data_IF_865834664862
#
_entry.id   IF_865834664862
#
_cell.length_a   1.000
_cell.length_b   1.000
_cell.length_c   1.000
_cell.angle_alpha   90.00
_cell.angle_beta   90.00
_cell.angle_gamma   90.00
#
_symmetry.space_group_name_H-M   'P 1'
#
loop_
_entity.id
_entity.type
_entity.pdbx_description
1 polymer ?
#
# COMPACT_ATOMS: atom_id res chain seq x y z
N UNK A 1 10.75 13.96 -11.56
CA UNK A 1 9.57 13.60 -11.17
C UNK A 1 8.98 14.54 -10.70
N UNK A 2 7.31 14.54 -10.60
CA UNK A 2 6.81 15.99 -9.56
C UNK A 2 6.69 14.81 -8.48
N UNK A 3 7.19 16.09 -7.44
CA UNK A 3 7.13 15.65 -5.94
C UNK A 3 6.12 17.07 -5.17
N UNK A 4 5.15 16.17 -4.80
CA UNK A 4 4.47 17.13 -3.85
C UNK A 4 4.49 17.26 -2.61
N UNK A 5 4.90 18.61 -2.05
CA UNK A 5 4.84 18.61 -0.63
C UNK A 5 3.83 18.59 0.54
N UNK A 6 3.44 17.15 0.58
CA UNK A 6 2.69 16.72 2.06
C UNK A 6 2.80 17.18 3.46
N UNK A 7 3.99 17.45 3.26
CA UNK A 7 4.12 17.53 5.06
C UNK A 7 3.02 18.22 5.99
N UNK A 8 2.84 19.42 5.32
CA UNK A 8 1.68 20.86 5.84
C UNK A 8 0.22 19.77 6.34
N UNK A 9 0.00 19.03 4.89
CA UNK A 9 -1.50 18.43 5.23
C UNK A 9 -0.99 17.11 5.77
N UNK A 10 -0.39 16.43 6.22
CA UNK A 10 0.43 15.46 6.83
C UNK A 10 0.31 15.67 8.55
N UNK A 11 0.67 16.64 8.51
CA UNK A 11 0.21 16.97 10.13
C UNK A 11 -1.30 16.81 10.67
N UNK A 12 -2.33 17.50 9.75
CA UNK A 12 -3.70 17.86 10.22
C UNK A 12 -4.12 15.79 10.26
N UNK A 13 -3.80 15.42 8.80
CA UNK A 13 -4.58 13.92 8.86
C UNK A 13 -4.55 13.55 10.33
N UNK A 14 -5.64 12.21 10.27
CA UNK A 14 -5.25 11.81 11.27
C UNK A 14 -4.23 10.13 10.75
N UNK A 15 -3.89 9.77 12.37
CA UNK A 15 -2.88 8.51 12.20
C UNK A 15 -3.54 7.17 11.53
N UNK A 16 -3.49 7.00 10.87
CA UNK A 16 -3.85 5.44 10.26
C UNK A 16 -2.72 4.46 10.20
N UNK A 17 -2.81 3.63 11.41
CA UNK A 17 -1.56 2.33 11.85
C UNK A 17 -2.54 0.98 11.20
N UNK A 18 -2.34 0.40 10.75
CA UNK A 18 -2.50 -0.66 9.88
C UNK A 18 -1.23 -1.31 10.42
N UNK A 19 -1.41 -2.88 10.93
CA UNK A 19 -0.47 -3.98 10.99
C UNK A 19 0.23 -4.65 9.86
N UNK A 20 1.62 -4.36 9.71
CA UNK A 20 2.63 -4.33 9.08
C UNK A 20 3.15 -5.88 9.56
N UNK A 21 3.32 -7.30 8.42
CA UNK A 21 4.01 -8.28 9.01
C UNK A 21 4.95 -8.12 10.06
N UNK A 22 5.29 -8.71 10.73
CA UNK A 22 6.51 -8.68 11.72
C UNK A 22 7.54 -9.40 10.77
N UNK A 23 9.16 -9.06 10.69
CA UNK A 23 9.97 -10.22 10.48
C UNK A 23 10.46 -11.52 11.23
N UNK A 24 10.09 -10.93 12.45
CA UNK A 24 9.86 -12.38 14.03
C UNK A 24 9.40 -13.52 13.12
N UNK A 25 8.36 -13.22 12.44
CA UNK A 25 7.04 -14.05 11.91
C UNK A 25 7.38 -14.55 10.91
N UNK A 26 8.52 -14.06 9.94
CA UNK A 26 8.34 -14.88 8.67
C UNK A 26 8.67 -16.08 9.18
N UNK A 27 9.92 -16.55 9.44
CA UNK A 27 10.60 -18.08 9.65
C UNK A 27 9.48 -18.67 10.01
N UNK A 28 8.68 -18.42 10.73
CA UNK A 28 7.17 -19.35 11.42
C UNK A 28 6.47 -19.51 10.21
N UNK A 29 6.03 -18.73 9.69
CA UNK A 29 5.27 -19.06 8.29
C UNK A 29 5.77 -19.66 6.98
N UNK A 30 6.98 -19.24 6.86
CA UNK A 30 8.11 -20.04 5.92
C UNK A 30 8.36 -21.37 6.59
N UNK A 31 8.05 -21.66 7.61
CA UNK A 31 9.26 -22.74 7.73
C UNK A 31 9.15 -24.22 7.48
N UNK A 32 7.68 -24.22 6.88
CA UNK A 32 7.57 -26.01 6.16
C UNK A 32 7.06 -25.75 4.49
N UNK A 33 7.34 -24.31 3.60
CA UNK A 33 7.57 -24.04 2.59
C UNK A 33 8.37 -24.45 1.85
N UNK A 34 8.33 -24.97 0.48
CA UNK A 34 9.22 -24.88 -0.34
C UNK A 34 9.41 -24.77 -1.75
N UNK A 35 7.70 -24.25 -1.65
CA UNK A 35 7.84 -23.06 -3.41
C UNK A 35 7.58 -21.57 -2.95
N UNK A 36 8.36 -20.55 -3.17
CA UNK A 36 8.34 -19.25 -2.83
C UNK A 36 7.47 -18.25 -4.37
N UNK A 37 6.46 -17.41 -4.66
CA UNK A 37 6.92 -16.61 -5.16
C UNK A 37 6.42 -15.45 -5.21
N UNK A 38 7.24 -14.65 -6.07
CA UNK A 38 7.28 -12.83 -5.11
C UNK A 38 6.11 -12.26 -6.64
N UNK A 39 5.61 -11.50 -5.84
CA UNK A 39 5.21 -10.34 -6.98
C UNK A 39 5.35 -8.66 -6.57
N UNK A 40 5.58 -8.40 -7.26
CA UNK A 40 6.11 -6.47 -7.02
C UNK A 40 4.33 -5.88 -7.79
N UNK A 41 3.74 -4.91 -7.34
CA UNK A 41 2.72 -4.20 -7.68
C UNK A 41 2.95 -3.33 -8.22
N UNK A 42 3.11 -3.00 -9.30
CA UNK A 42 3.15 -1.89 -10.70
C UNK A 42 2.85 -0.62 -10.34
N UNK A 43 3.20 0.74 -10.31
CA UNK A 43 2.82 1.96 -9.94
C UNK A 43 2.20 1.88 -8.24
N UNK A 44 2.48 0.82 -7.57
CA UNK A 44 2.55 1.12 -5.96
C UNK A 44 0.82 1.84 -5.73
N UNK A 45 1.04 2.67 -4.75
CA UNK A 45 -0.34 3.49 -4.57
C UNK A 45 -1.44 4.44 -5.74
N UNK A 46 -0.52 4.28 -6.85
CA UNK A 46 -1.48 5.05 -7.36
C UNK A 46 -2.85 4.15 -8.27
N UNK A 47 -2.64 2.55 -7.76
CA UNK A 47 -3.72 1.66 -8.22
C UNK A 47 -5.08 1.92 -7.48
N UNK A 48 -4.80 2.51 -6.02
CA UNK A 48 -6.44 2.81 -5.41
C UNK A 48 -6.55 4.60 -6.09
N UNK A 49 -7.56 4.47 -5.99
CA UNK A 49 -8.70 5.41 -5.98
C UNK A 49 -8.58 6.79 -5.05
N UNK A 50 -8.95 7.79 -4.98
CA UNK A 50 -9.57 8.57 -3.83
C UNK A 50 -10.83 8.96 -4.25
N UNK A 51 -11.28 8.79 -2.88
CA UNK A 51 -13.05 9.13 -2.67
C UNK A 51 -13.00 10.93 -3.43
N UNK A 52 -13.77 10.98 -4.24
CA UNK A 52 -14.44 11.94 -4.96
C UNK A 52 -14.97 13.53 -4.05
N UNK A 53 -15.00 12.97 -2.58
CA UNK A 53 -15.42 13.84 -1.50
C UNK A 53 -13.82 14.41 -0.91
N UNK A 54 -12.85 13.58 -0.81
CA UNK A 54 -11.12 13.84 -0.64
C UNK A 54 -10.59 14.32 -1.21
N UNK A 55 -10.69 14.42 -2.92
CA UNK A 55 -9.45 14.74 -3.72
C UNK A 55 -9.05 16.14 -3.25
N UNK A 56 -9.95 17.20 -2.62
CA UNK A 56 -9.40 18.46 -2.97
C UNK A 56 -8.29 18.72 -2.14
N UNK A 57 -8.29 17.79 -1.19
CA UNK A 57 -7.26 17.37 0.18
C UNK A 57 -5.68 17.53 -0.52
N UNK A 58 -6.12 16.30 -2.02
CA UNK A 58 -4.31 16.54 -2.35
C UNK A 58 -4.26 17.22 -3.73
N UNK A 59 -5.01 18.66 -3.84
CA UNK A 59 -4.52 19.38 -4.70
C UNK A 59 -3.09 20.06 -4.51
N UNK A 60 -2.57 20.48 -5.49
CA UNK A 60 -1.45 21.04 -5.83
C UNK A 60 -1.42 22.33 -6.96
N UNK A 61 -0.56 23.03 -6.95
CA UNK A 61 -0.36 23.92 -7.62
C UNK A 61 0.67 23.65 -8.57
N UNK A 62 0.64 23.84 -9.99
CA UNK A 62 1.70 24.43 -10.87
C UNK A 62 1.63 26.09 -11.02
N UNK A 63 2.60 26.14 -11.96
CA UNK A 63 3.15 28.42 -12.09
C UNK A 63 1.32 28.92 -12.85
N UNK A 64 0.35 28.10 -13.45
CA UNK A 64 -1.11 28.48 -14.27
C UNK A 64 -1.68 27.61 -13.76
N UNK A 65 -1.79 26.74 -12.84
CA UNK A 65 -2.96 25.93 -12.82
C UNK A 65 -2.75 25.12 -11.28
N UNK A 66 -4.24 24.88 -10.86
CA UNK A 66 -4.36 23.72 -9.90
C UNK A 66 -4.54 22.76 -10.27
N UNK A 67 -4.03 21.28 -9.70
CA UNK A 67 -4.83 20.24 -10.17
C UNK A 67 -4.82 19.49 -8.72
N UNK A 68 -5.54 18.00 -8.90
CA UNK A 68 -5.77 17.42 -7.66
C UNK A 68 -5.98 15.74 -7.87
N UNK A 69 -5.28 14.76 -7.14
CA UNK A 69 -5.16 13.46 -7.47
C UNK A 69 -6.26 12.82 -7.27
N UNK A 70 -6.93 11.81 -8.44
CA UNK A 70 -7.96 10.95 -8.78
C UNK A 70 -7.51 9.34 -7.81
N UNK A 71 -6.39 9.23 -7.68
CA UNK A 71 -5.48 8.03 -7.15
C UNK A 71 -4.44 8.21 -5.83
N UNK A 72 -4.39 7.69 -5.12
CA UNK A 72 -3.32 8.16 -3.99
C UNK A 72 -2.15 8.65 -3.94
N UNK A 73 -2.12 9.81 -3.96
CA UNK A 73 -0.79 10.22 -3.80
C UNK A 73 0.78 9.80 -3.11
N UNK A 74 1.97 9.99 -3.74
CA UNK A 74 2.98 9.38 -2.98
C UNK A 74 3.09 10.85 -1.83
N UNK A 75 3.61 10.45 -0.98
CA UNK A 75 3.78 12.41 0.34
C UNK A 75 2.65 11.74 1.12
N UNK A 76 1.50 11.38 1.32
CA UNK A 76 0.65 10.90 2.47
C UNK A 76 0.80 10.26 3.01
N UNK A 77 0.66 10.66 4.49
CA UNK A 77 1.39 9.40 5.52
C UNK A 77 0.93 8.14 5.66
N UNK A 78 -0.57 8.44 5.57
CA UNK A 78 -1.57 7.36 5.24
C UNK A 78 -1.35 6.48 4.25
N UNK A 79 -0.79 6.67 3.39
CA UNK A 79 -0.97 6.02 2.07
C UNK A 79 -0.63 4.65 2.03
N UNK A 80 0.69 4.15 2.77
CA UNK A 80 0.98 2.38 2.79
C UNK A 80 0.03 2.13 3.92
N UNK A 81 -0.17 2.37 4.77
CA UNK A 81 -1.84 1.33 5.99
C UNK A 81 -3.16 1.36 4.91
N UNK A 82 -2.99 2.75 3.87
CA UNK A 82 -4.46 2.47 3.09
C UNK A 82 -3.95 1.27 1.90
N UNK A 83 -2.94 1.39 1.46
CA UNK A 83 -2.82 0.46 0.18
C UNK A 83 -2.64 -1.09 1.21
N UNK A 84 -2.08 -1.20 2.14
CA UNK A 84 -2.04 -2.72 2.63
C UNK A 84 -3.48 -3.08 3.47
N UNK A 85 -3.98 -2.29 3.71
CA UNK A 85 -5.49 -2.34 4.10
C UNK A 85 -6.37 -3.00 2.82
N UNK A 86 -6.22 -2.49 2.05
CA UNK A 86 -6.76 -2.54 0.40
C UNK A 86 -6.46 -4.10 0.16
N UNK A 87 -5.06 -4.36 -0.39
CA UNK A 87 -4.22 -5.46 -0.46
C UNK A 87 -4.78 -6.70 0.15
N UNK A 88 -4.43 -6.50 1.49
CA UNK A 88 -4.78 -7.39 2.50
C UNK A 88 -6.55 -7.75 2.35
N UNK A 89 -7.78 -6.72 2.10
CA UNK A 89 -8.82 -7.02 2.27
C UNK A 89 -9.11 -7.89 0.14
N UNK A 90 -8.44 -7.92 -0.24
CA UNK A 90 -7.82 -8.45 -1.61
C UNK A 90 -7.97 -9.92 -1.59
N UNK A 91 -6.79 -9.79 -1.08
CA UNK A 91 -6.19 -10.93 -0.58
C UNK A 91 -6.44 -11.70 0.86
N UNK A 92 -7.49 -11.72 1.15
CA UNK A 92 -7.89 -12.33 2.18
C UNK A 92 -8.17 -13.82 2.59
N UNK A 93 -8.39 -14.29 1.00
CA UNK A 93 -8.59 -15.86 1.34
C UNK A 93 -7.13 -16.48 0.78
N UNK A 94 -6.24 -15.73 0.81
CA UNK A 94 -5.07 -15.90 0.86
C UNK A 94 -4.10 -15.74 1.50
N UNK A 95 -4.06 -15.50 2.76
CA UNK A 95 -3.09 -14.58 3.96
C UNK A 95 -3.27 -15.90 4.43
N UNK A 96 -3.12 -17.39 4.66
CA UNK A 96 -2.72 -17.99 5.31
C UNK A 96 -1.06 -18.84 4.29
N UNK A 97 -1.35 -18.51 3.10
CA UNK A 97 0.04 -18.79 2.34
C UNK A 97 0.66 -17.67 2.01
N UNK A 98 -0.02 -16.33 2.35
CA UNK A 98 0.23 -14.91 1.86
C UNK A 98 1.06 -14.13 2.69
N UNK A 99 2.45 -13.53 2.23
CA UNK A 99 2.72 -12.49 3.68
C UNK A 99 2.91 -11.47 2.19
N UNK A 100 2.18 -10.02 2.79
CA UNK A 100 1.81 -8.52 1.83
C UNK A 100 2.47 -7.94 2.53
N UNK A 101 3.41 -7.00 2.14
CA UNK A 101 4.49 -6.00 2.74
C UNK A 101 3.94 -4.65 1.61
N UNK A 102 3.45 -4.01 1.99
CA UNK A 102 2.67 -2.34 0.93
C UNK A 102 2.84 -3.22 -0.67
N UNK A 103 3.72 -2.79 -1.01
CA UNK A 103 4.14 -3.38 -2.85
C UNK A 103 4.00 -4.89 -3.02
N UNK A 104 5.32 -5.19 -1.78
CA UNK A 104 5.44 -6.53 -2.31
C UNK A 104 4.69 -8.09 -1.37
N UNK A 105 4.11 -8.72 -2.57
CA UNK A 105 3.11 -10.25 -2.31
C UNK A 105 4.42 -11.43 -2.18
N UNK A 106 4.33 -12.02 -1.33
CA UNK A 106 4.91 -13.40 -1.04
C UNK A 106 4.06 -14.42 -0.87
N UNK A 107 3.42 -14.95 -2.03
CA UNK A 107 3.09 -16.25 -2.01
C UNK A 107 3.91 -17.61 -1.51
N UNK A 108 3.09 -18.59 -0.80
CA UNK A 108 4.29 -19.44 -0.47
C UNK A 108 3.97 -21.31 -0.36
N UNK A 109 4.43 -21.82 -0.62
CA UNK A 109 3.41 -23.22 -0.70
C UNK A 109 4.58 -24.38 -0.45
N UNK A 110 3.52 -25.80 -0.07
CA UNK A 110 4.61 -26.81 0.39
C UNK A 110 5.05 -27.57 -0.27
N UNK A 111 4.55 -27.56 -1.53
CA UNK A 111 4.44 -28.41 -2.61
C UNK A 111 3.99 -27.18 -4.03
N UNK A 112 4.72 -28.04 -5.35
CA UNK A 112 4.64 -27.22 -6.56
C UNK A 112 3.40 -27.29 -7.04
N UNK A 113 2.54 -28.24 -6.79
CA UNK A 113 1.01 -28.02 -7.21
C UNK A 113 0.19 -27.91 -6.61
#
# INVERSE_FOLDING_TARGET
>A
RLVVDYKPLNHFLKDDKFPLPKTSTLPILLKESKVFSKFDLKSRFWQLGVDPSERHKTAFCIPNAQYQWTVLPFGLKVAPSLFQKAITKILEPLLDNAIIYIDDILLFSKDME
#
